data_IF_389441480042
#
_entry.id   IF_389441480042
#
_cell.length_a   1.000
_cell.length_b   1.000
_cell.length_c   1.000
_cell.angle_alpha   90.00
_cell.angle_beta   90.00
_cell.angle_gamma   90.00
#
_symmetry.space_group_name_H-M   'P 1'
#
loop_
_entity.id
_entity.type
_entity.pdbx_description
1 polymer ?
#
# COMPACT_ATOMS: atom_id res chain seq x y z
N UNK A 1 4.17 3.49 -10.17
CA UNK A 1 4.79 3.66 -12.01
C UNK A 1 3.36 3.99 -12.78
N UNK A 2 4.18 4.95 -13.93
CA UNK A 2 3.34 5.65 -14.29
C UNK A 2 2.50 4.58 -15.90
N UNK A 3 3.56 3.77 -15.83
CA UNK A 3 3.41 3.06 -17.01
C UNK A 3 4.21 1.67 -16.57
N UNK A 4 4.13 0.40 -17.35
CA UNK A 4 4.51 -0.53 -16.77
C UNK A 4 4.04 -1.68 -17.98
N UNK A 5 5.42 -2.49 -18.61
CA UNK A 5 5.07 -3.32 -19.77
C UNK A 5 4.45 -4.45 -18.98
N UNK A 6 4.43 -5.33 -20.20
CA UNK A 6 3.29 -6.21 -19.91
C UNK A 6 2.97 -7.32 -21.44
N UNK A 7 3.32 -8.32 -21.00
CA UNK A 7 3.30 -9.56 -22.16
C UNK A 7 1.88 -9.79 -22.34
N UNK A 8 0.84 -10.20 -23.40
CA UNK A 8 -0.10 -10.62 -23.48
C UNK A 8 -0.29 -11.90 -24.91
N UNK A 9 -1.06 -12.44 -24.67
CA UNK A 9 -1.25 -13.30 -26.16
C UNK A 9 -2.44 -12.51 -26.92
N UNK A 10 -1.70 -12.59 -28.51
CA UNK A 10 -2.86 -12.18 -29.42
C UNK A 10 -3.50 -12.41 -29.94
N UNK A 11 -5.30 -12.29 -29.94
CA UNK A 11 -6.28 -12.93 -30.35
C UNK A 11 -6.25 -13.66 -31.27
N UNK A 12 -5.87 -12.96 -32.30
CA UNK A 12 -5.80 -13.96 -33.64
C UNK A 12 -4.44 -14.82 -33.91
N UNK A 13 -3.63 -14.74 -33.55
CA UNK A 13 -2.67 -15.72 -33.92
C UNK A 13 -2.09 -16.84 -32.81
N UNK A 14 -2.47 -15.91 -31.39
CA UNK A 14 -1.95 -16.93 -30.41
C UNK A 14 -0.16 -16.86 -29.83
N UNK A 15 -0.15 -15.76 -30.35
CA UNK A 15 1.47 -15.53 -30.06
C UNK A 15 1.80 -14.42 -28.81
N UNK A 16 2.79 -14.61 -27.92
CA UNK A 16 2.60 -13.59 -27.11
C UNK A 16 3.44 -12.26 -27.69
N UNK A 17 2.63 -11.08 -26.89
CA UNK A 17 3.68 -9.55 -27.55
C UNK A 17 4.06 -8.71 -26.68
N UNK A 18 4.94 -8.17 -26.47
CA UNK A 18 4.74 -6.55 -24.90
C UNK A 18 4.28 -5.66 -25.57
N UNK A 19 3.42 -4.86 -25.04
CA UNK A 19 3.30 -3.52 -24.77
C UNK A 19 3.22 -2.68 -23.63
N UNK A 20 3.13 -1.53 -23.66
CA UNK A 20 3.01 -0.74 -22.96
C UNK A 20 1.89 -0.44 -21.92
N UNK A 21 1.46 -0.76 -20.89
CA UNK A 21 0.26 -0.47 -20.06
C UNK A 21 0.32 1.14 -19.38
N UNK A 22 -0.12 2.27 -19.66
CA UNK A 22 -0.53 3.14 -19.40
C UNK A 22 -1.26 2.83 -18.15
N UNK A 23 -0.69 3.65 -16.79
CA UNK A 23 -1.58 3.27 -15.29
C UNK A 23 -2.41 4.53 -15.15
N UNK A 24 -3.13 5.05 -15.65
CA UNK A 24 -3.70 7.05 -15.39
C UNK A 24 -3.92 6.69 -13.96
N UNK A 25 -4.41 6.01 -13.26
CA UNK A 25 -4.93 5.89 -11.69
C UNK A 25 -3.32 6.43 -10.93
N UNK A 26 -2.31 6.20 -11.32
CA UNK A 26 -1.19 6.56 -10.62
C UNK A 26 -0.51 7.28 -11.30
N UNK A 27 -1.23 8.67 -12.24
CA UNK A 27 -0.64 9.79 -12.57
C UNK A 27 -0.26 10.90 -11.09
N UNK A 28 -1.56 10.88 -10.61
CA UNK A 28 -1.73 11.88 -8.85
C UNK A 28 -1.97 11.04 -8.08
N UNK A 29 -1.49 9.48 -7.86
CA UNK A 29 -1.68 9.03 -6.80
C UNK A 29 -0.43 9.54 -5.97
N UNK A 30 -1.55 10.05 -4.49
CA UNK A 30 -0.21 10.56 -3.05
C UNK A 30 -0.69 8.81 -2.11
N UNK A 31 0.48 7.91 -1.91
CA UNK A 31 0.25 7.22 -0.81
C UNK A 31 0.36 7.49 0.48
N UNK A 32 -0.49 7.11 1.22
CA UNK A 32 -0.40 7.70 2.84
C UNK A 32 0.78 7.52 3.32
N UNK A 33 1.49 8.62 4.23
CA UNK A 33 2.67 8.30 4.96
C UNK A 33 2.55 7.05 5.96
N UNK A 34 3.34 6.43 5.30
CA UNK A 34 3.80 4.96 5.62
C UNK A 34 4.98 5.05 7.37
N UNK A 35 4.52 4.61 8.21
CA UNK A 35 5.16 4.56 9.79
C UNK A 35 6.74 5.29 9.77
N UNK A 36 7.64 4.15 8.91
CA UNK A 36 8.84 4.59 8.57
C UNK A 36 9.03 5.70 7.89
N UNK A 37 8.22 6.70 7.22
CA UNK A 37 8.30 7.71 6.99
C UNK A 37 8.07 9.26 8.13
N UNK A 38 7.66 8.70 9.21
CA UNK A 38 7.79 9.63 10.07
C UNK A 38 8.71 9.59 11.12
N UNK A 39 8.90 11.09 11.80
CA UNK A 39 9.82 10.88 13.19
C UNK A 39 9.65 9.88 13.74
N UNK A 40 10.55 9.99 14.92
CA UNK A 40 10.67 9.12 15.88
C UNK A 40 9.51 8.98 17.26
N UNK A 41 9.83 10.43 17.23
CA UNK A 41 8.40 10.78 18.60
C UNK A 41 7.34 10.78 18.22
N UNK A 42 6.76 10.58 16.98
CA UNK A 42 5.56 10.55 16.11
C UNK A 42 4.97 8.63 16.46
N UNK A 43 6.07 8.00 15.94
CA UNK A 43 6.08 6.84 15.84
C UNK A 43 5.98 5.82 17.35
N UNK A 44 6.80 6.88 18.49
CA UNK A 44 6.89 6.77 19.75
C UNK A 44 5.29 6.72 20.14
N UNK A 45 4.85 7.55 20.18
CA UNK A 45 3.43 8.20 20.30
C UNK A 45 2.47 7.00 19.67
N UNK A 46 1.96 7.08 18.77
CA UNK A 46 1.60 5.98 18.22
C UNK A 46 1.58 4.63 18.37
N UNK A 47 3.21 3.84 19.24
CA UNK A 47 3.04 2.62 19.83
C UNK A 47 2.16 2.50 20.80
N UNK A 48 2.50 3.60 21.95
CA UNK A 48 1.74 3.83 23.22
C UNK A 48 0.42 3.75 22.85
N UNK A 49 -0.22 4.68 21.95
CA UNK A 49 -1.84 4.84 22.12
C UNK A 49 -2.39 3.61 21.42
N UNK A 50 -1.85 2.69 20.55
CA UNK A 50 -1.94 1.17 19.92
C UNK A 50 -2.08 0.32 21.52
N UNK A 51 -0.91 0.62 22.44
CA UNK A 51 -1.26 -0.16 23.40
C UNK A 51 -2.60 0.09 23.84
N UNK A 52 -2.34 1.29 24.98
CA UNK A 52 -3.79 2.30 25.41
C UNK A 52 -4.92 1.30 24.42
N UNK A 53 -5.25 1.36 23.18
CA UNK A 53 -6.70 0.97 22.90
C UNK A 53 -6.92 -0.29 22.78
N UNK A 54 -5.68 -1.24 22.75
CA UNK A 54 -5.54 -2.84 23.04
C UNK A 54 -6.24 -3.47 24.46
N UNK A 55 -5.59 -2.20 25.34
CA UNK A 55 -6.10 -2.60 27.22
C UNK A 55 -7.30 -2.75 27.36
N UNK A 56 -8.51 -2.54 26.83
CA UNK A 56 -10.01 -2.79 26.91
C UNK A 56 -10.09 -4.36 26.96
N UNK A 57 -9.62 -5.60 26.26
CA UNK A 57 -9.25 -6.62 25.84
C UNK A 57 -8.96 -6.98 27.82
N UNK A 58 -8.15 -6.35 28.61
CA UNK A 58 -7.62 -6.96 29.44
C UNK A 58 -8.25 -6.09 30.76
N UNK A 59 -8.76 -5.09 30.42
CA UNK A 59 -9.89 -4.22 31.55
C UNK A 59 -11.11 -4.45 32.26
N UNK A 60 -11.57 -5.90 31.72
CA UNK A 60 -12.70 -6.48 32.19
C UNK A 60 -12.48 -7.30 33.74
N UNK A 61 -12.79 -7.62 34.42
CA UNK A 61 -12.56 -7.83 35.78
C UNK A 61 -13.52 -8.57 36.01
N UNK A 62 -14.20 -9.85 35.42
CA UNK A 62 -15.64 -10.90 36.37
C UNK A 62 -15.03 -10.79 37.60
#
# INVERSE_FOLDING_TARGET
>A
PTEIQRTVMAEKTGQPYDFIEIMPAYKNYIPDLQPAQTNARTRGLAQVCLVLFNLNEFAYLD
#
